data_IF_726035722992
#
_entry.id   IF_726035722992
#
_cell.length_a   1.000
_cell.length_b   1.000
_cell.length_c   1.000
_cell.angle_alpha   90.00
_cell.angle_beta   90.00
_cell.angle_gamma   90.00
#
_symmetry.space_group_name_H-M   'P 1'
#
loop_
_entity.id
_entity.type
_entity.pdbx_description
1 polymer ?
#
# COMPACT_ATOMS: atom_id res chain seq x y z
N UNK A 1 -13.56 -13.80 3.49
CA UNK A 1 -12.02 -14.44 3.05
C UNK A 1 -11.39 -13.19 2.54
N UNK A 2 -10.19 -13.39 2.20
CA UNK A 2 -9.21 -11.68 1.79
C UNK A 2 -8.82 -12.35 0.27
N UNK A 3 -8.96 -10.96 -0.82
CA UNK A 3 -9.31 -11.27 -1.90
C UNK A 3 -8.04 -11.51 -2.43
N UNK A 4 -7.63 -13.04 -3.14
CA UNK A 4 -6.58 -13.07 -3.63
C UNK A 4 -5.46 -12.28 -4.83
N UNK A 5 -6.34 -11.53 -5.08
CA UNK A 5 -5.39 -10.06 -5.62
C UNK A 5 -4.66 -9.21 -5.02
N UNK A 6 -4.58 -9.24 -3.43
CA UNK A 6 -3.88 -9.01 -2.54
C UNK A 6 -3.15 -9.61 -2.15
N UNK A 7 -1.70 -10.34 -2.80
CA UNK A 7 -1.18 -10.99 -2.30
C UNK A 7 -0.32 -10.62 -0.42
N UNK A 8 -0.52 -9.46 -0.56
CA UNK A 8 0.14 -8.76 0.60
C UNK A 8 -0.13 -7.38 0.67
N UNK A 9 0.04 -6.44 1.81
CA UNK A 9 -0.59 -5.22 1.68
C UNK A 9 -1.81 -4.75 1.31
N UNK A 10 -2.66 -3.98 1.39
CA UNK A 10 -3.95 -3.81 1.28
C UNK A 10 -5.45 -4.87 1.61
N UNK A 11 -4.46 -5.72 1.92
CA UNK A 11 -5.50 -7.45 1.93
C UNK A 11 -7.00 -6.85 2.89
N UNK A 12 -6.01 -6.02 4.16
CA UNK A 12 -6.90 -5.64 5.33
C UNK A 12 -8.31 -4.16 5.27
N UNK A 13 -7.44 -3.48 4.52
CA UNK A 13 -8.13 -2.27 3.93
C UNK A 13 -9.42 -2.88 2.64
N UNK A 14 -8.87 -3.74 1.83
CA UNK A 14 -10.14 -3.94 0.53
C UNK A 14 -11.00 -5.05 1.70
N UNK A 15 -10.58 -5.49 2.74
CA UNK A 15 -11.84 -6.04 3.75
C UNK A 15 -12.48 -5.60 4.68
N UNK A 16 -12.11 -4.43 4.62
CA UNK A 16 -12.72 -3.29 5.67
C UNK A 16 -13.86 -2.53 4.82
N UNK A 17 -13.44 -2.27 3.35
CA UNK A 17 -14.61 -2.21 2.43
C UNK A 17 -15.30 -3.12 1.75
N UNK A 18 -14.99 -4.04 1.26
CA UNK A 18 -16.44 -5.05 1.22
C UNK A 18 -17.02 -4.98 2.35
N UNK A 19 -16.55 -5.09 3.47
CA UNK A 19 -17.45 -5.70 5.01
C UNK A 19 -18.41 -3.90 4.60
N UNK A 20 -18.06 -3.18 4.94
CA UNK A 20 -18.94 -2.01 4.65
C UNK A 20 -19.76 -1.75 3.42
N UNK A 21 -19.45 -2.37 2.34
CA UNK A 21 -20.35 -2.74 1.35
C UNK A 21 -21.82 -4.02 1.41
N UNK A 22 -21.34 -4.70 2.00
CA UNK A 22 -22.26 -5.64 2.88
C UNK A 22 -22.98 -5.58 4.38
N UNK A 23 -22.52 -4.13 4.92
CA UNK A 23 -23.50 -3.42 5.75
C UNK A 23 -22.82 -3.73 6.97
N UNK A 24 -21.41 -4.05 6.82
CA UNK A 24 -20.92 -3.88 8.49
C UNK A 24 -20.39 -2.75 8.64
N UNK A 25 -19.95 -2.65 10.25
CA UNK A 25 -19.34 -1.24 10.23
C UNK A 25 -18.18 -1.80 10.81
N UNK A 26 -17.29 -0.92 10.57
CA UNK A 26 -15.88 -0.89 10.61
C UNK A 26 -15.57 -0.03 11.87
N UNK A 27 -15.04 -0.09 12.89
CA UNK A 27 -14.73 0.71 14.04
C UNK A 27 -13.97 1.30 14.54
N UNK A 28 -12.79 2.23 14.46
CA UNK A 28 -11.61 2.43 15.84
C UNK A 28 -12.28 2.61 17.09
N UNK A 29 -11.48 1.48 18.18
CA UNK A 29 -11.73 1.20 19.47
C UNK A 29 -11.01 2.30 20.19
N UNK A 30 -10.27 2.80 20.85
CA UNK A 30 -8.85 3.91 21.27
C UNK A 30 -8.78 3.07 22.70
N UNK A 31 -9.53 2.48 23.25
CA UNK A 31 -9.70 1.90 24.73
C UNK A 31 -9.49 0.58 24.59
N UNK A 32 -9.51 -0.53 23.71
CA UNK A 32 -9.23 -1.68 23.28
C UNK A 32 -7.56 -1.47 22.73
N UNK A 33 -6.98 -2.12 23.76
CA UNK A 33 -5.17 -2.37 23.88
C UNK A 33 -4.52 -3.25 23.21
N UNK A 34 -3.78 -3.55 21.96
CA UNK A 34 -3.27 -4.66 21.33
C UNK A 34 -1.36 -4.24 21.47
N UNK A 35 -1.10 -5.00 22.16
CA UNK A 35 0.82 -4.52 22.53
C UNK A 35 1.29 -5.65 21.10
N UNK A 36 2.36 -4.94 20.41
CA UNK A 36 3.22 -5.17 19.53
C UNK A 36 4.35 -5.28 20.07
N UNK A 37 4.89 -6.83 20.25
CA UNK A 37 6.39 -6.84 21.10
C UNK A 37 7.49 -6.51 20.10
N UNK A 38 7.41 -5.61 18.87
CA UNK A 38 8.74 -5.48 18.47
C UNK A 38 9.42 -4.11 18.71
N UNK A 39 10.72 -3.76 18.74
CA UNK A 39 11.05 -2.20 19.20
C UNK A 39 11.26 -1.58 17.58
N UNK A 40 10.23 -0.27 17.89
CA UNK A 40 10.41 0.50 16.66
C UNK A 40 11.97 0.47 16.12
N UNK A 41 11.85 0.54 14.87
CA UNK A 41 13.37 0.64 14.19
C UNK A 41 13.24 1.42 13.12
N UNK A 42 13.37 2.85 13.04
CA UNK A 42 13.21 3.96 11.33
C UNK A 42 13.54 2.86 10.62
N UNK A 43 15.08 2.84 10.61
CA UNK A 43 15.63 2.06 9.85
C UNK A 43 15.45 0.65 9.07
N UNK A 44 15.15 0.00 10.05
CA UNK A 44 14.43 -1.94 9.96
C UNK A 44 13.18 -1.48 8.87
N UNK A 45 11.90 -0.19 9.57
CA UNK A 45 11.26 -0.17 8.82
C UNK A 45 11.25 0.50 7.37
N UNK A 46 11.93 1.61 7.25
CA UNK A 46 12.12 2.02 5.63
C UNK A 46 12.67 0.78 4.86
N UNK A 47 13.63 -0.06 5.49
CA UNK A 47 14.48 -1.14 4.12
C UNK A 47 13.37 -1.77 3.90
N UNK A 48 12.32 -2.46 5.26
CA UNK A 48 11.23 -3.14 5.13
C UNK A 48 10.18 -2.44 3.84
N UNK A 49 10.06 -1.58 4.33
CA UNK A 49 8.73 -0.66 2.66
C UNK A 49 9.37 -0.68 1.96
N UNK A 50 11.03 -0.71 1.10
CA UNK A 50 11.47 -0.84 0.44
C UNK A 50 11.48 -2.38 -0.27
N UNK A 51 11.39 -3.06 0.37
CA UNK A 51 11.44 -4.41 0.20
C UNK A 51 10.03 -5.00 -0.02
N UNK A 52 8.99 -3.86 0.08
CA UNK A 52 7.42 -4.33 -0.53
C UNK A 52 6.63 -3.45 -1.60
N UNK A 53 7.90 -2.35 -2.38
CA UNK A 53 7.40 -1.69 -2.68
C UNK A 53 6.62 -1.56 -4.50
N UNK A 54 6.64 -3.09 -4.87
CA UNK A 54 6.39 -3.74 -5.74
C UNK A 54 4.52 -3.99 -5.69
N UNK A 55 4.37 -4.79 -4.44
CA UNK A 55 3.30 -5.02 -3.64
C UNK A 55 2.60 -3.96 -3.37
N UNK A 56 3.21 -2.60 -2.85
CA UNK A 56 2.56 -1.05 -2.50
C UNK A 56 2.07 -0.21 -3.68
N UNK A 57 3.02 -0.59 -4.60
CA UNK A 57 2.60 0.23 -5.73
C UNK A 57 1.54 -0.25 -6.48
N UNK A 58 1.91 -1.74 -6.89
CA UNK A 58 0.54 -2.48 -7.65
C UNK A 58 -0.79 -2.36 -6.88
N UNK A 59 -1.08 -2.73 -5.30
CA UNK A 59 -2.21 -2.57 -5.16
C UNK A 59 -2.99 -1.61 -4.23
N UNK A 60 -1.69 -0.15 -4.45
CA UNK A 60 -2.57 0.85 -4.35
C UNK A 60 -3.59 1.18 -5.53
N UNK A 61 -2.77 1.09 -6.86
CA UNK A 61 -4.06 1.40 -8.17
C UNK A 61 -4.56 0.58 -7.93
N UNK A 62 -4.84 -0.55 -7.89
CA UNK A 62 -6.01 -2.18 -7.85
C UNK A 62 -6.78 -1.22 -7.04
N UNK A 63 -6.63 -1.08 -5.48
CA UNK A 63 -7.44 -0.05 -4.51
C UNK A 63 -8.25 0.90 -5.16
N UNK A 64 -7.39 1.74 -5.38
CA UNK A 64 -7.83 3.02 -6.24
C UNK A 64 -8.97 3.00 -7.52
N UNK A 65 -8.50 2.14 -8.18
CA UNK A 65 -9.90 1.87 -9.38
C UNK A 65 -11.04 0.86 -9.12
N UNK A 66 -10.65 0.48 -7.86
CA UNK A 66 -11.75 -0.22 -7.23
C UNK A 66 -13.14 0.93 -5.90
N UNK A 67 -11.85 1.32 -5.42
CA UNK A 67 -13.13 1.69 -4.46
C UNK A 67 -12.80 3.65 -4.48
N UNK A 68 -11.84 4.23 -5.35
CA UNK A 68 -11.49 5.87 -5.37
C UNK A 68 -12.66 6.47 -6.41
N UNK A 69 -12.68 7.73 -5.54
CA UNK A 69 -13.75 8.22 -6.18
C UNK A 69 -13.36 9.40 -6.95
N UNK A 70 -12.26 9.81 -6.92
CA UNK A 70 -11.38 10.29 -7.48
C UNK A 70 -10.01 10.31 -7.84
N UNK A 71 -10.04 9.80 -9.05
CA UNK A 71 -9.32 8.83 -9.69
C UNK A 71 -7.92 9.91 -10.35
N UNK A 72 -8.35 10.93 -10.76
CA UNK A 72 -7.48 11.97 -11.47
C UNK A 72 -6.84 12.84 -10.09
N UNK A 73 -7.24 12.81 -9.04
CA UNK A 73 -6.64 13.10 -7.92
C UNK A 73 -5.32 12.21 -7.23
N UNK A 74 -5.92 10.94 -7.47
CA UNK A 74 -4.78 9.76 -6.75
C UNK A 74 -3.92 9.80 -8.07
N UNK A 75 -4.16 10.07 -9.40
CA UNK A 75 -2.76 10.24 -10.51
C UNK A 75 -2.09 11.84 -10.52
N UNK A 76 -2.56 12.19 -9.80
CA UNK A 76 -1.59 13.77 -9.38
C UNK A 76 -0.91 13.60 -8.05
N UNK A 77 -0.83 12.44 -7.21
CA UNK A 77 -0.42 12.34 -6.45
C UNK A 77 0.64 11.31 -6.68
N UNK A 78 0.31 10.20 -7.74
CA UNK A 78 1.22 9.15 -7.95
C UNK A 78 2.92 9.84 -7.88
N UNK A 79 3.11 10.83 -8.36
CA UNK A 79 4.77 11.68 -8.89
C UNK A 79 5.11 11.65 -7.10
N UNK A 80 4.30 12.13 -6.66
CA UNK A 80 5.42 12.48 -4.83
C UNK A 80 5.17 11.11 -4.74
N UNK A 81 4.38 9.87 -4.33
CA UNK A 81 4.65 9.33 -3.63
C UNK A 81 5.79 8.45 -4.34
N UNK A 82 5.96 8.33 -5.97
CA UNK A 82 7.09 7.90 -6.37
C UNK A 82 8.83 8.54 -6.12
N UNK A 83 8.17 9.67 -5.86
CA UNK A 83 9.62 10.63 -5.68
C UNK A 83 10.18 10.30 -4.28
N UNK A 84 9.19 9.70 -3.31
CA UNK A 84 9.14 9.61 -1.61
C UNK A 84 10.25 8.30 -1.71
N UNK A 85 10.17 6.97 -2.68
CA UNK A 85 10.14 6.08 -2.59
C UNK A 85 11.79 5.64 -3.40
N UNK A 86 11.92 7.29 -3.71
CA UNK A 86 13.42 7.11 -4.66
C UNK A 86 14.33 7.65 -3.87
N UNK A 87 13.94 8.83 -3.06
CA UNK A 87 14.72 9.26 -1.80
C UNK A 87 15.38 8.37 -1.15
N UNK A 88 13.89 7.23 -0.59
CA UNK A 88 14.78 6.08 0.35
C UNK A 88 15.73 5.23 -0.08
N UNK A 89 15.53 4.65 -1.61
CA UNK A 89 16.26 3.88 -2.54
C UNK A 89 17.47 4.43 -2.37
N UNK A 90 17.69 5.34 -2.72
CA UNK A 90 19.23 6.61 -2.97
C UNK A 90 19.63 6.23 -1.69
N UNK A 91 19.22 6.66 -0.46
CA UNK A 91 19.79 6.72 0.98
C UNK A 91 19.86 5.14 1.30
N UNK A 92 19.12 4.29 0.69
CA UNK A 92 19.35 3.24 1.19
C UNK A 92 20.05 2.00 0.53
N UNK A 93 20.48 2.61 -0.59
CA UNK A 93 21.41 1.81 -1.85
C UNK A 93 20.43 0.71 -2.38
N UNK A 94 19.25 0.93 -2.29
CA UNK A 94 18.11 0.00 -2.91
C UNK A 94 17.48 0.19 -3.89
N UNK A 95 18.15 0.23 -5.11
CA UNK A 95 17.80 0.85 -5.87
C UNK A 95 16.70 0.20 -7.31
N UNK A 96 16.59 -1.19 -6.67
CA UNK A 96 15.57 -2.26 -7.30
C UNK A 96 14.19 -1.50 -6.66
N UNK A 97 13.95 -0.87 -5.70
CA UNK A 97 12.23 -0.89 -5.11
C UNK A 97 12.01 0.76 -6.14
N UNK A 98 12.86 1.09 -6.90
CA UNK A 98 12.43 2.22 -8.42
C UNK A 98 12.23 1.38 -9.35
N UNK A 99 13.00 0.03 -9.56
CA UNK A 99 11.99 -0.59 -10.93
C UNK A 99 10.91 -1.48 -10.30
N UNK A 100 11.17 -2.07 -9.04
CA UNK A 100 9.43 -2.19 -8.53
C UNK A 100 8.36 -1.41 -7.97
N UNK A 101 8.70 -0.03 -7.92
CA UNK A 101 7.50 0.96 -8.45
C UNK A 101 6.90 1.49 -9.05
N UNK A 102 8.13 1.38 -10.15
CA UNK A 102 7.26 1.03 -11.66
C UNK A 102 6.45 0.50 -12.22
N UNK A 103 7.44 -0.70 -12.44
CA UNK A 103 6.62 -2.39 -12.52
C UNK A 103 5.07 -2.40 -11.98
N UNK A 104 5.14 -2.02 -10.75
CA UNK A 104 3.66 -2.36 -9.63
C UNK A 104 3.02 -1.78 -10.18
N UNK A 105 3.18 -0.22 -9.98
CA UNK A 105 2.37 0.94 -10.52
C UNK A 105 1.89 0.49 -11.93
N UNK A 106 2.33 0.06 -13.03
CA UNK A 106 1.88 -0.57 -14.44
C UNK A 106 1.77 -1.91 -13.91
N UNK A 107 1.63 -2.77 -13.18
CA UNK A 107 0.79 -4.14 -13.49
C UNK A 107 -0.40 -4.02 -12.62
N UNK A 108 -0.44 -2.68 -11.78
CA UNK A 108 -1.85 -2.32 -10.88
C UNK A 108 -2.94 -1.58 -11.93
N UNK A 109 -2.31 -0.87 -13.22
CA UNK A 109 -3.36 -0.57 -14.33
C UNK A 109 -3.38 -2.22 -14.70
N UNK A 110 -3.12 -2.62 -15.50
CA UNK A 110 -3.21 -3.85 -16.64
C UNK A 110 -3.86 -4.74 -15.10
N UNK A 111 -4.17 -5.00 -14.02
CA UNK A 111 -4.70 -5.91 -13.12
C UNK A 111 -6.31 -5.15 -13.41
N UNK A 112 -6.79 -6.32 -13.81
CA UNK A 112 -8.28 -6.20 -14.24
C UNK A 112 -9.04 -6.76 -12.88
#
# INVERSE_FOLDING_TARGET
>A
MFDPIYFATYEDTDFCFRAKKEGFLTYYAPNAKAFHKIPYNKKKAETRLLGRTYWIARNRVVFMNRYGKFITIFWFFEPIYFLYYVILAVRYRKFKAIYDFVRGTTDGILSK
#
